data_IF_328032092321
#
_entry.id   IF_328032092321
#
_cell.length_a   1.000
_cell.length_b   1.000
_cell.length_c   1.000
_cell.angle_alpha   90.00
_cell.angle_beta   90.00
_cell.angle_gamma   90.00
#
_symmetry.space_group_name_H-M   'P 1'
#
loop_
_entity.id
_entity.type
_entity.pdbx_description
1 polymer ?
#
# COMPACT_ATOMS: atom_id res chain seq x y z
N UNK A 1 -10.63 7.10 56.04
CA UNK A 1 -10.79 6.78 54.41
C UNK A 1 -9.35 6.86 53.94
N UNK A 2 -9.24 6.28 53.46
CA UNK A 2 -7.83 6.38 52.95
C UNK A 2 -7.94 6.53 51.21
N UNK A 3 -8.04 7.43 50.59
CA UNK A 3 -8.15 7.51 48.68
C UNK A 3 -7.06 6.62 48.38
N UNK A 4 -7.33 5.63 47.75
CA UNK A 4 -5.92 4.68 46.61
C UNK A 4 -6.18 5.91 46.01
N UNK A 5 -5.05 6.22 45.03
CA UNK A 5 -4.65 7.17 43.47
C UNK A 5 -4.76 6.08 42.84
N UNK A 6 -4.93 5.40 41.71
CA UNK A 6 -4.48 4.94 40.76
C UNK A 6 -4.12 5.30 40.25
N UNK A 7 -2.75 5.64 39.88
CA UNK A 7 -1.63 6.21 38.83
C UNK A 7 -1.96 5.04 37.43
N UNK A 8 -2.64 5.18 36.54
CA UNK A 8 -2.59 4.73 35.22
C UNK A 8 -1.42 5.42 34.35
N UNK A 9 -0.34 4.84 34.30
CA UNK A 9 0.61 4.61 33.70
C UNK A 9 0.55 3.84 32.09
N UNK A 10 -0.22 5.21 31.22
CA UNK A 10 -0.74 4.85 29.91
C UNK A 10 0.74 4.97 29.21
N UNK A 11 1.04 3.60 28.79
CA UNK A 11 2.11 3.11 28.22
C UNK A 11 2.32 3.54 26.70
N UNK A 12 2.73 4.77 26.29
CA UNK A 12 2.68 5.21 24.74
C UNK A 12 3.42 3.90 23.88
N UNK A 13 2.76 2.77 23.51
CA UNK A 13 3.17 2.25 22.57
C UNK A 13 3.60 2.94 21.41
N UNK A 14 4.69 3.14 20.68
CA UNK A 14 5.03 3.68 19.53
C UNK A 14 5.02 2.66 18.31
N UNK A 15 4.43 2.98 17.30
CA UNK A 15 4.23 2.28 16.08
C UNK A 15 5.52 1.77 15.60
N UNK A 16 5.66 0.22 15.67
CA UNK A 16 7.34 -0.07 15.51
C UNK A 16 6.93 -0.90 13.98
N UNK A 17 7.00 -0.05 12.85
CA UNK A 17 7.83 -0.46 11.80
C UNK A 17 8.56 -1.53 11.79
N UNK A 18 8.63 -2.78 10.98
CA UNK A 18 9.74 -3.99 11.24
C UNK A 18 10.30 -3.96 9.97
N UNK A 19 9.33 -3.91 8.68
CA UNK A 19 10.05 -4.51 7.56
C UNK A 19 9.05 -4.56 6.42
N UNK A 20 9.52 -5.33 5.34
CA UNK A 20 8.42 -5.68 4.50
C UNK A 20 8.52 -6.41 3.82
N UNK A 21 7.74 -7.35 3.49
CA UNK A 21 7.08 -8.54 3.16
C UNK A 21 6.32 -8.87 2.17
N UNK A 22 6.38 -9.85 1.16
CA UNK A 22 5.35 -9.92 -0.13
C UNK A 22 4.98 -11.17 0.24
N UNK A 23 3.68 -11.44 -1.05
CA UNK A 23 3.02 -12.65 -1.15
C UNK A 23 3.06 -13.33 -2.48
N UNK A 24 2.98 -14.44 -3.20
CA UNK A 24 2.85 -14.28 -4.58
C UNK A 24 1.08 -14.87 -4.19
N UNK A 25 -0.05 -13.68 -5.27
CA UNK A 25 -1.55 -14.28 -5.06
C UNK A 25 -1.66 -14.94 -6.27
N UNK A 26 -1.27 -14.61 -7.41
CA UNK A 26 -1.64 -15.27 -9.03
C UNK A 26 -0.14 -15.15 -9.70
N UNK A 27 -0.21 -16.16 -10.71
CA UNK A 27 0.50 -16.60 -11.75
C UNK A 27 -0.79 -16.63 -12.79
N UNK A 28 -0.46 -16.18 -13.78
CA UNK A 28 -1.16 -15.70 -15.24
C UNK A 28 -0.51 -15.57 -16.44
N UNK A 29 -1.05 -15.32 -17.09
CA UNK A 29 -0.47 -14.73 -19.18
C UNK A 29 -0.08 -13.72 -18.90
N UNK A 30 -0.26 -12.67 -17.57
CA UNK A 30 0.34 -11.35 -17.79
C UNK A 30 1.49 -10.90 -16.48
N UNK A 31 1.74 -12.79 -15.87
CA UNK A 31 2.92 -12.63 -15.18
C UNK A 31 2.59 -13.07 -13.86
N UNK A 32 3.25 -12.84 -12.81
CA UNK A 32 3.06 -13.19 -11.08
C UNK A 32 2.33 -11.59 -10.97
N UNK A 33 1.90 -12.27 -9.97
CA UNK A 33 1.05 -10.93 -9.43
C UNK A 33 1.98 -10.79 -7.80
N UNK A 34 2.14 -10.10 -7.42
CA UNK A 34 2.39 -10.32 -5.63
C UNK A 34 1.90 -8.64 -4.84
N UNK A 35 1.21 -9.15 -3.90
CA UNK A 35 1.06 -8.58 -2.80
C UNK A 35 1.98 -7.88 -1.61
N UNK A 36 2.36 -6.55 -1.30
CA UNK A 36 3.52 -6.41 -0.78
C UNK A 36 2.68 -5.47 0.25
N UNK A 37 3.41 -5.90 1.93
CA UNK A 37 2.95 -5.54 3.43
C UNK A 37 4.30 -3.94 3.87
N UNK A 38 3.45 -3.59 4.73
CA UNK A 38 4.30 -2.89 5.58
C UNK A 38 3.69 -3.92 7.07
N UNK A 39 5.24 -4.44 7.36
CA UNK A 39 5.04 -5.22 8.44
C UNK A 39 5.18 -4.71 10.18
N UNK A 40 4.45 -5.23 11.22
CA UNK A 40 4.13 -4.32 12.41
C UNK A 40 4.64 -5.36 13.66
N UNK A 41 5.29 -5.16 14.95
CA UNK A 41 5.35 -5.77 15.81
C UNK A 41 3.98 -5.43 17.02
N UNK A 42 3.43 -4.56 16.53
CA UNK A 42 1.57 -4.63 17.35
C UNK A 42 0.92 -4.29 16.45
N UNK A 43 -0.78 -5.44 16.94
CA UNK A 43 -1.90 -5.30 15.78
C UNK A 43 -2.71 -4.09 15.84
N UNK A 44 -2.54 -3.22 16.47
CA UNK A 44 -3.21 -1.55 16.74
C UNK A 44 -1.81 -0.34 16.33
N UNK A 45 -1.00 -1.31 15.45
CA UNK A 45 -0.17 0.28 14.79
C UNK A 45 -0.86 0.21 13.50
N UNK A 46 -0.74 1.27 12.95
CA UNK A 46 -1.36 1.64 11.58
C UNK A 46 -0.56 2.42 10.69
N UNK A 47 -0.20 2.11 9.29
CA UNK A 47 0.03 2.57 8.77
C UNK A 47 -0.26 3.93 7.95
N UNK A 48 -0.10 5.25 8.34
CA UNK A 48 -0.87 6.16 7.82
C UNK A 48 0.47 6.83 6.48
N UNK A 49 0.61 6.40 6.61
CA UNK A 49 1.64 6.92 5.34
C UNK A 49 3.04 5.87 4.74
N UNK A 50 3.06 6.03 2.92
CA UNK A 50 4.20 5.50 2.25
C UNK A 50 4.63 7.14 1.61
N UNK A 51 6.03 7.26 2.00
CA UNK A 51 6.52 8.66 1.54
C UNK A 51 8.02 8.18 1.02
N UNK A 52 8.88 9.09 -0.23
CA UNK A 52 10.37 8.93 -0.06
C UNK A 52 10.54 10.79 -0.22
N UNK A 53 11.46 10.55 -0.38
CA UNK A 53 12.43 12.63 -0.22
C UNK A 53 14.06 11.54 -0.52
N UNK A 54 14.28 13.06 -0.87
CA UNK A 54 16.17 12.69 -0.86
C UNK A 54 16.91 12.01 -0.34
N UNK A 55 16.59 12.22 0.90
CA UNK A 55 16.82 11.24 2.36
C UNK A 55 16.16 10.02 2.88
N UNK A 56 15.61 9.80 2.18
CA UNK A 56 15.33 8.36 2.15
C UNK A 56 14.05 8.18 1.14
N UNK A 57 15.41 7.83 0.07
CA UNK A 57 14.74 7.73 -1.49
C UNK A 57 14.09 6.07 -1.10
N UNK A 58 13.41 6.12 -2.71
CA UNK A 58 12.56 5.06 -2.95
C UNK A 58 12.51 4.59 -4.22
N UNK A 59 12.99 3.25 -4.97
CA UNK A 59 12.84 3.08 -6.11
C UNK A 59 11.38 2.00 -6.12
N UNK A 60 10.68 2.25 -7.16
CA UNK A 60 9.28 0.96 -7.65
C UNK A 60 9.82 0.80 -8.87
N UNK A 61 10.15 -0.92 -9.34
CA UNK A 61 10.77 -1.36 -10.02
C UNK A 61 10.93 -2.76 -10.18
N UNK A 62 10.76 -3.31 -11.44
CA UNK A 62 11.38 -4.38 -12.19
C UNK A 62 11.87 -4.72 -13.47
N UNK A 63 12.12 -5.72 -13.44
CA UNK A 63 13.23 -6.11 -14.49
C UNK A 63 12.96 -6.00 -16.07
N UNK A 64 10.59 -5.84 -16.73
CA UNK A 64 10.38 -5.74 -17.58
C UNK A 64 9.60 -4.09 -17.05
N UNK A 65 8.55 -4.62 -17.29
CA UNK A 65 7.01 -3.72 -17.06
C UNK A 65 6.09 -4.64 -15.70
N UNK A 66 5.44 -3.19 -14.95
CA UNK A 66 4.35 -3.71 -14.48
C UNK A 66 2.99 -3.90 -15.20
N UNK A 67 2.03 -4.88 -15.23
CA UNK A 67 0.80 -4.87 -15.97
C UNK A 67 0.47 -3.92 -15.67
N UNK A 68 -0.58 -3.59 -16.46
CA UNK A 68 -1.90 -2.07 -16.39
C UNK A 68 -2.83 -2.52 -17.01
N UNK A 69 -4.00 -3.00 -16.67
CA UNK A 69 -5.34 -3.47 -17.21
C UNK A 69 -5.90 -2.19 -17.90
N UNK A 70 -6.33 -1.93 -18.78
CA UNK A 70 -6.98 -1.00 -19.44
C UNK A 70 -7.97 -0.29 -19.24
N UNK A 71 -9.04 -1.04 -18.07
CA UNK A 71 -9.80 -0.37 -16.92
C UNK A 71 -9.71 -0.40 -15.63
N UNK A 72 -8.42 -0.65 -15.31
CA UNK A 72 -7.65 -0.52 -13.48
C UNK A 72 -7.23 1.10 -13.29
N UNK A 73 -6.58 0.94 -12.37
CA UNK A 73 -6.37 2.48 -11.62
C UNK A 73 -5.14 1.94 -10.69
N UNK A 74 -4.72 3.49 -10.11
CA UNK A 74 -3.01 3.06 -9.63
C UNK A 74 -3.52 3.05 -8.57
N UNK A 75 -4.36 3.50 -7.65
CA UNK A 75 -4.91 3.29 -6.83
C UNK A 75 -6.08 2.68 -6.13
N UNK A 76 -6.21 1.20 -5.62
CA UNK A 76 -7.01 0.25 -5.07
C UNK A 76 -8.00 0.46 -4.89
N UNK A 77 -8.51 1.15 -4.04
CA UNK A 77 -9.98 1.90 -3.66
C UNK A 77 -10.83 2.62 -5.01
N UNK A 78 -10.47 2.42 -6.44
CA UNK A 78 -11.14 3.15 -7.78
C UNK A 78 -11.84 1.86 -8.06
N UNK A 79 -10.66 0.80 -7.67
CA UNK A 79 -10.83 -0.66 -8.34
C UNK A 79 -12.28 -1.19 -7.90
N UNK A 80 -13.01 -1.54 -8.99
CA UNK A 80 -14.50 -2.22 -8.31
C UNK A 80 -14.71 -3.23 -8.67
N UNK A 81 -14.62 -4.56 -7.80
CA UNK A 81 -14.63 -5.83 -7.69
C UNK A 81 -15.66 -6.29 -8.67
N UNK A 82 -16.92 -5.29 -8.52
CA UNK A 82 -18.26 -5.93 -9.88
C UNK A 82 -17.74 -6.09 -11.11
N UNK A 83 -16.67 -5.79 -11.43
CA UNK A 83 -16.07 -5.36 -13.15
C UNK A 83 -15.54 -6.73 -13.12
N UNK A 84 -15.12 -7.73 -12.47
CA UNK A 84 -13.95 -9.12 -12.53
C UNK A 84 -14.63 -10.04 -13.52
N UNK A 85 -16.30 -9.86 -13.45
CA UNK A 85 -17.13 -11.07 -13.88
C UNK A 85 -16.65 -10.85 -15.52
N UNK A 86 -16.55 -9.15 -15.99
CA UNK A 86 -16.76 -8.63 -17.33
C UNK A 86 -15.18 -8.54 -17.92
N UNK A 87 -14.34 -8.22 -17.38
CA UNK A 87 -12.87 -7.85 -17.14
C UNK A 87 -12.20 -8.72 -15.99
N UNK A 88 -11.96 -10.00 -16.32
CA UNK A 88 -11.27 -10.73 -15.09
C UNK A 88 -10.00 -10.37 -15.34
N UNK A 89 -9.10 -9.93 -16.07
CA UNK A 89 -7.35 -9.16 -15.98
C UNK A 89 -7.38 -7.95 -14.39
N UNK A 90 -8.73 -7.51 -14.79
CA UNK A 90 -8.77 -6.26 -13.85
C UNK A 90 -8.35 -7.35 -12.43
N UNK A 91 -8.65 -8.12 -12.13
CA UNK A 91 -8.02 -8.43 -10.79
C UNK A 91 -6.06 -8.79 -10.52
N UNK A 92 -6.04 -8.64 -11.70
CA UNK A 92 -4.64 -8.45 -11.78
C UNK A 92 -3.85 -7.24 -12.05
N UNK A 93 -4.89 -6.15 -11.93
CA UNK A 93 -4.39 -5.09 -12.25
C UNK A 93 -2.98 -4.73 -10.94
N UNK A 94 -1.95 -3.46 -11.34
CA UNK A 94 -1.35 -2.85 -10.68
C UNK A 94 -1.21 -1.66 -10.03
N UNK A 95 -1.13 -1.71 -8.68
CA UNK A 95 -1.46 -0.80 -8.25
C UNK A 95 -1.40 -0.03 -6.45
N UNK A 96 -1.37 1.19 -5.96
CA UNK A 96 -0.53 1.44 -4.69
C UNK A 96 -2.00 1.36 -3.72
N UNK A 97 -1.85 1.44 -2.27
CA UNK A 97 -3.10 1.74 -1.32
C UNK A 97 -1.86 1.78 -0.36
N UNK A 98 -3.13 2.01 0.66
CA UNK A 98 -2.84 1.78 2.31
C UNK A 98 -4.24 0.64 3.07
N UNK A 99 -3.80 -0.74 3.19
CA UNK A 99 -4.65 -1.61 3.92
C UNK A 99 -5.40 -2.47 2.71
N UNK A 100 -6.44 -1.78 2.01
CA UNK A 100 -7.74 -1.63 1.21
C UNK A 100 -7.04 -2.20 0.09
N UNK A 101 -7.61 -3.44 -0.84
CA UNK A 101 -7.71 -4.25 -1.50
C UNK A 101 -7.75 -3.94 -3.03
N UNK A 102 -9.15 -3.09 -2.65
CA UNK A 102 -10.34 -3.07 -3.65
C UNK A 102 -11.26 -1.57 -3.19
N UNK A 103 -12.45 -1.04 -4.03
CA UNK A 103 -13.20 0.06 -3.37
C UNK A 103 -14.45 -0.62 -2.74
N UNK A 104 -14.30 -1.75 -2.27
CA UNK A 104 -15.37 -2.45 -1.18
C UNK A 104 -14.44 -2.42 0.41
N UNK A 105 -13.11 -1.76 0.53
CA UNK A 105 -12.68 -1.25 1.59
C UNK A 105 -12.86 -0.04 1.78
N UNK A 106 -12.13 0.59 3.17
CA UNK A 106 -12.65 1.57 3.99
C UNK A 106 -11.19 2.82 3.72
N UNK A 107 -10.60 2.29 2.56
CA UNK A 107 -8.95 3.19 2.72
C UNK A 107 -9.62 4.15 1.69
N UNK A 108 -9.57 5.69 2.14
CA UNK A 108 -9.43 6.45 0.97
C UNK A 108 -7.79 7.03 1.21
N UNK A 109 -7.25 7.01 0.13
CA UNK A 109 -5.70 7.16 0.17
C UNK A 109 -5.73 8.65 -0.66
N UNK A 110 -4.89 9.62 -0.15
CA UNK A 110 -4.76 10.84 -1.00
C UNK A 110 -3.12 10.74 -1.65
N UNK A 111 -2.66 11.27 -2.30
CA UNK A 111 -1.63 11.61 -2.21
C UNK A 111 -1.07 13.06 -2.85
N UNK A 112 -0.03 13.02 -2.40
CA UNK A 112 0.65 14.52 -2.95
C UNK A 112 2.21 14.17 -3.49
N UNK A 113 2.85 15.10 -4.59
CA UNK A 113 3.96 15.03 -5.30
C UNK A 113 3.98 13.60 -6.51
N UNK A 114 2.98 12.56 -6.59
CA UNK A 114 2.66 11.41 -7.23
C UNK A 114 2.78 11.42 -8.43
N UNK A 115 1.70 12.51 -8.65
CA UNK A 115 1.63 12.84 -10.62
C UNK A 115 2.10 12.47 -11.44
N UNK A 116 3.51 12.65 -11.45
CA UNK A 116 4.08 12.15 -12.81
C UNK A 116 5.27 11.09 -12.32
N UNK A 117 4.76 10.07 -11.09
CA UNK A 117 5.46 9.25 -10.60
C UNK A 117 4.34 8.16 -10.93
N UNK A 118 2.87 8.05 -10.68
CA UNK A 118 1.66 7.30 -11.07
C UNK A 118 1.56 7.27 -12.15
N UNK A 119 1.72 8.61 -13.13
CA UNK A 119 1.70 8.46 -14.55
C UNK A 119 2.73 7.85 -14.90
N UNK A 120 3.54 7.83 -14.65
CA UNK A 120 4.93 6.42 -15.33
C UNK A 120 4.44 5.19 -14.91
N UNK A 121 4.57 5.01 -14.12
CA UNK A 121 3.58 3.35 -13.68
C UNK A 121 2.04 2.76 -13.72
N UNK A 122 1.49 3.93 -14.49
CA UNK A 122 0.35 3.97 -14.96
C UNK A 122 0.51 3.16 -16.58
N UNK A 123 1.81 3.76 -17.00
CA UNK A 123 2.58 3.26 -18.40
C UNK A 123 3.14 1.73 -18.44
N UNK A 124 3.46 1.28 -17.18
CA UNK A 124 4.29 0.08 -17.27
C UNK A 124 5.21 0.34 -16.45
N UNK A 125 5.64 1.46 -16.36
CA UNK A 125 7.35 1.34 -15.97
C UNK A 125 7.36 2.09 -14.84
N UNK A 126 8.82 1.59 -14.14
CA UNK A 126 8.81 1.93 -13.14
C UNK A 126 9.36 3.53 -12.99
N UNK A 127 9.52 3.80 -10.97
CA UNK A 127 10.10 5.49 -10.95
C UNK A 127 10.98 5.29 -9.58
N UNK A 128 11.38 5.90 -9.55
CA UNK A 128 12.50 6.38 -8.32
C UNK A 128 12.20 8.03 -7.59
N UNK A 129 12.06 8.04 -7.03
CA UNK A 129 11.51 9.35 -5.84
C UNK A 129 13.01 9.60 -5.01
N UNK A 130 13.80 10.83 -5.55
CA UNK A 130 15.29 11.15 -5.11
C UNK A 130 15.24 12.14 -4.52
N UNK A 131 14.28 13.18 -4.98
CA UNK A 131 14.39 14.84 -4.85
C UNK A 131 13.91 15.25 -3.48
N UNK A 132 14.07 16.59 -3.53
CA UNK A 132 14.15 17.41 -1.73
C UNK A 132 12.82 17.23 -2.06
N UNK A 133 11.86 17.52 -2.88
CA UNK A 133 10.08 18.06 -2.48
C UNK A 133 9.90 16.34 -2.04
N UNK A 134 9.98 15.54 -2.44
CA UNK A 134 9.82 13.53 -2.48
C UNK A 134 8.13 13.44 -3.25
N UNK A 135 7.68 12.38 -2.37
CA UNK A 135 5.79 12.14 -2.77
C UNK A 135 5.87 11.38 -1.94
N UNK A 136 4.94 11.33 -1.77
CA UNK A 136 3.79 10.18 -0.92
C UNK A 136 2.18 10.10 -1.31
N UNK A 137 1.88 8.69 -0.96
CA UNK A 137 0.24 8.28 -0.94
C UNK A 137 -0.23 7.69 0.59
N UNK A 138 -1.19 8.40 1.49
CA UNK A 138 -1.39 8.73 2.81
C UNK A 138 -2.77 8.42 3.08
N UNK A 139 -2.89 8.39 4.47
CA UNK A 139 -4.22 8.29 5.12
C UNK A 139 -4.56 9.04 6.26
N UNK A 140 -5.64 10.05 6.43
CA UNK A 140 -5.79 10.45 7.48
C UNK A 140 -5.96 9.73 8.72
N UNK A 141 -4.86 10.01 9.87
CA UNK A 141 -4.94 8.97 10.83
C UNK A 141 -6.49 8.69 11.83
N UNK A 142 -6.35 7.12 11.94
CA UNK A 142 -8.09 6.47 12.74
C UNK A 142 -8.92 6.81 11.44
N UNK A 143 -8.78 7.09 10.08
CA UNK A 143 -9.81 6.82 9.39
C UNK A 143 -9.91 5.42 7.96
N UNK A 144 -9.34 4.75 8.67
CA UNK A 144 -9.97 3.51 7.97
C UNK A 144 -9.30 1.90 9.24
N UNK A 145 -10.30 1.07 9.50
CA UNK A 145 -9.41 0.06 10.45
C UNK A 145 -8.80 -0.79 9.66
N UNK A 146 -8.84 -0.84 8.08
CA UNK A 146 -7.57 -1.48 6.58
C UNK A 146 -6.93 -0.94 6.99
N UNK A 147 -6.20 0.20 7.64
CA UNK A 147 -4.75 0.76 7.55
C UNK A 147 -3.97 0.18 8.85
N UNK A 148 -4.60 -0.50 9.92
CA UNK A 148 -4.27 -1.07 10.75
C UNK A 148 -3.59 -2.60 10.73
N UNK A 149 -2.47 -2.81 11.11
CA UNK A 149 -1.75 -4.07 11.15
C UNK A 149 -2.38 -5.60 11.74
N UNK A 150 -3.61 -5.12 12.60
CA UNK A 150 -4.21 -6.19 12.55
C UNK A 150 -3.62 -7.73 13.57
N UNK A 151 -4.22 -8.63 13.63
CA UNK A 151 -3.64 -9.67 13.95
C UNK A 151 -2.26 -10.25 13.42
N UNK A 152 -2.41 -9.81 11.68
CA UNK A 152 -1.62 -10.87 10.91
C UNK A 152 0.00 -9.84 11.07
N UNK A 153 -0.13 -8.62 11.52
CA UNK A 153 0.70 -7.76 12.07
C UNK A 153 1.38 -7.26 10.75
N UNK A 154 0.60 -7.05 9.80
CA UNK A 154 0.85 -6.34 8.23
C UNK A 154 -0.53 -5.82 7.70
N UNK A 155 -0.15 -4.51 7.05
CA UNK A 155 -0.45 -3.57 6.20
C UNK A 155 -0.22 -3.57 4.50
N UNK A 156 -1.42 -3.83 3.56
CA UNK A 156 -0.84 -4.36 2.48
C UNK A 156 -0.84 -2.67 1.62
N UNK A 157 -0.11 -2.37 1.00
CA UNK A 157 0.60 -1.02 0.54
C UNK A 157 0.89 -0.99 -1.26
N UNK A 158 0.10 -2.48 -1.62
CA UNK A 158 0.45 -2.36 -3.15
C UNK A 158 0.08 -3.89 -3.81
N UNK A 159 0.05 -3.93 -5.12
CA UNK A 159 -0.24 -5.23 -5.81
C UNK A 159 1.03 -4.76 -7.13
N UNK A 160 1.00 -5.74 -7.00
CA UNK A 160 2.55 -5.23 -8.46
C UNK A 160 2.53 -6.78 -9.35
N UNK A 161 1.52 -6.74 -11.06
CA UNK A 161 1.57 -7.69 -11.46
C UNK A 161 2.92 -7.55 -12.66
N UNK A 162 3.74 -8.63 -12.41
CA UNK A 162 4.73 -8.65 -13.60
C UNK A 162 5.08 -9.96 -14.30
N UNK A 163 5.75 -9.84 -15.39
CA UNK A 163 6.90 -11.19 -15.68
C UNK A 163 8.19 -11.19 -15.58
N UNK A 164 8.26 -10.22 -15.18
CA UNK A 164 10.38 -9.81 -14.44
C UNK A 164 10.61 -10.32 -13.24
N UNK A 165 11.41 -9.51 -12.48
CA UNK A 165 11.43 -9.56 -11.88
C UNK A 165 11.89 -8.53 -10.92
N UNK A 166 10.95 -8.55 -9.57
CA UNK A 166 10.69 -7.32 -8.81
C UNK A 166 12.05 -7.33 -7.77
#
# INVERSE_FOLDING_TARGET
FTAALMAFASSMVLANFVGMEYETVAETANGTTYRVYATFDNPTDELVAVYALETAPMVVGVSTSFYQDPVGAVLAQTINPAFFGAFPTLQYDSWFTIGSSDSNGTSDVQQVGMDTYFAAFEAGGGFMIDTFIGGSWFLLPNQSPDAEAGADGRVLIGQFTTDGVV
#
